data_IF_767473582585
#
_entry.id   IF_767473582585
#
_cell.length_a   1.000
_cell.length_b   1.000
_cell.length_c   1.000
_cell.angle_alpha   90.00
_cell.angle_beta   90.00
_cell.angle_gamma   90.00
#
_symmetry.space_group_name_H-M   'P 1'
#
loop_
_entity.id
_entity.type
_entity.pdbx_description
1 polymer ?
#
# COMPACT_ATOMS: atom_id res chain seq x y z
N UNK A 1 -10.60 22.01 -13.63
CA UNK A 1 -10.85 20.94 -13.13
C UNK A 1 -9.75 21.06 -11.54
N UNK A 2 -10.72 20.96 -10.33
CA UNK A 2 -10.22 20.86 -8.92
C UNK A 2 -9.43 19.81 -9.13
N UNK A 3 -8.10 19.49 -8.14
CA UNK A 3 -7.20 18.41 -7.67
C UNK A 3 -7.49 17.24 -7.52
N UNK A 4 -9.22 17.42 -6.61
CA UNK A 4 -9.52 15.78 -6.54
C UNK A 4 -10.44 15.29 -7.78
N UNK A 5 -10.60 16.25 -8.36
CA UNK A 5 -11.11 15.58 -9.83
C UNK A 5 -10.48 15.28 -10.86
N UNK A 6 -9.15 15.83 -10.57
CA UNK A 6 -7.73 15.31 -11.31
C UNK A 6 -7.60 13.63 -10.98
N UNK A 7 -7.21 13.30 -9.63
CA UNK A 7 -7.18 12.50 -8.91
C UNK A 7 -7.86 10.80 -9.45
N UNK A 8 -9.58 11.50 -9.77
CA UNK A 8 -10.64 10.64 -10.18
C UNK A 8 -10.40 9.97 -12.08
N UNK A 9 -9.64 11.10 -12.69
CA UNK A 9 -9.10 11.11 -13.91
C UNK A 9 -8.50 9.91 -14.69
N UNK A 10 -8.67 8.98 -15.45
CA UNK A 10 -7.75 7.63 -16.22
C UNK A 10 -6.29 8.28 -16.29
N UNK A 11 -5.97 9.49 -16.61
CA UNK A 11 -4.43 9.92 -17.05
C UNK A 11 -3.70 9.61 -15.21
N UNK A 12 -4.39 10.16 -14.36
CA UNK A 12 -4.11 9.95 -13.37
C UNK A 12 -4.19 8.11 -12.57
N UNK A 13 -4.62 7.93 -12.96
CA UNK A 13 -5.11 6.28 -12.43
C UNK A 13 -3.63 5.55 -12.92
N UNK A 14 -3.90 5.90 -14.42
CA UNK A 14 -2.60 5.34 -15.09
C UNK A 14 -0.95 5.79 -14.37
N UNK A 15 -0.90 6.86 -14.39
CA UNK A 15 0.19 7.31 -13.77
C UNK A 15 0.53 7.13 -12.30
N UNK A 16 -0.44 7.14 -11.40
CA UNK A 16 -0.07 6.30 -10.34
C UNK A 16 0.00 4.71 -10.47
N UNK A 17 -0.09 3.62 -11.13
CA UNK A 17 0.11 2.98 -11.36
C UNK A 17 1.45 2.73 -11.77
N UNK A 18 1.88 3.27 -12.75
CA UNK A 18 3.40 3.49 -13.35
C UNK A 18 4.41 3.70 -12.27
N UNK A 19 4.26 4.42 -11.37
CA UNK A 19 4.74 4.91 -9.91
C UNK A 19 4.79 3.89 -9.29
N UNK A 20 3.91 3.35 -8.67
CA UNK A 20 3.74 1.98 -8.04
C UNK A 20 4.12 0.84 -8.30
N UNK A 21 4.16 0.87 -9.75
CA UNK A 21 4.86 -0.43 -10.35
C UNK A 21 6.70 -0.38 -10.00
N UNK A 22 7.35 0.87 -10.74
CA UNK A 22 8.64 1.86 -10.60
C UNK A 22 8.87 1.10 -8.90
N UNK A 23 8.35 1.88 -7.68
CA UNK A 23 9.05 1.69 -6.72
C UNK A 23 7.94 0.17 -6.22
N UNK A 24 7.81 -0.82 -6.99
CA UNK A 24 7.53 -1.91 -6.32
C UNK A 24 6.67 -2.13 -5.19
N UNK A 25 5.73 -1.35 -5.16
CA UNK A 25 4.81 -1.55 -4.29
C UNK A 25 4.93 -1.05 -3.13
N UNK A 26 5.99 -0.28 -3.11
CA UNK A 26 6.77 -0.37 -1.79
C UNK A 26 6.80 1.29 -1.02
N UNK A 27 6.57 1.26 0.11
CA UNK A 27 7.04 2.51 0.46
C UNK A 27 8.95 3.03 0.41
N UNK A 28 8.80 3.96 -0.10
CA UNK A 28 10.46 4.84 -0.46
C UNK A 28 10.55 5.20 0.79
N UNK A 29 10.48 5.71 1.72
CA UNK A 29 10.71 6.11 3.37
C UNK A 29 11.24 4.52 4.08
N UNK A 30 9.94 3.99 4.34
CA UNK A 30 10.21 2.74 5.57
C UNK A 30 9.76 1.23 4.51
N UNK A 31 9.93 1.14 3.36
CA UNK A 31 10.22 -0.15 2.79
C UNK A 31 8.94 -1.04 3.12
N UNK A 32 8.07 -0.39 3.59
CA UNK A 32 6.55 -1.33 4.07
C UNK A 32 6.61 -1.62 5.49
N UNK A 33 7.91 -1.49 6.08
CA UNK A 33 7.81 -1.28 7.61
C UNK A 33 6.71 -1.24 8.76
N UNK A 34 6.65 0.15 8.69
CA UNK A 34 5.62 0.79 9.24
C UNK A 34 3.95 -0.07 8.46
N UNK A 35 3.72 -0.07 7.74
CA UNK A 35 2.88 -1.23 7.36
C UNK A 35 2.62 -2.22 7.76
N UNK A 36 3.49 -3.32 7.96
CA UNK A 36 3.81 -4.49 8.38
C UNK A 36 3.77 -4.65 9.75
N UNK A 37 4.49 -3.77 10.73
CA UNK A 37 4.70 -3.66 12.33
C UNK A 37 3.05 -4.07 12.62
N UNK A 38 3.49 -4.99 13.99
CA UNK A 38 2.04 -5.50 14.94
C UNK A 38 1.29 -6.42 13.48
N UNK A 39 1.65 -6.89 12.83
CA UNK A 39 1.17 -7.44 11.86
C UNK A 39 0.74 -9.03 11.94
N UNK A 40 -0.56 -9.73 11.86
CA UNK A 40 0.08 -11.40 11.83
C UNK A 40 0.27 -11.76 10.48
N UNK A 41 1.02 -12.58 10.25
CA UNK A 41 2.04 -13.04 9.20
C UNK A 41 1.02 -14.17 8.94
N UNK A 42 0.56 -14.27 7.37
CA UNK A 42 0.50 -15.60 6.91
C UNK A 42 1.33 -15.90 5.54
N UNK A 43 1.24 -17.13 5.47
CA UNK A 43 2.46 -17.43 3.95
C UNK A 43 1.51 -18.35 2.90
N UNK A 44 1.68 -17.85 1.32
CA UNK A 44 0.57 -18.65 0.41
C UNK A 44 1.74 -18.56 -0.51
N UNK A 45 0.81 -19.68 -1.96
CA UNK A 45 1.62 -19.56 -2.97
C UNK A 45 0.75 -18.45 -3.61
N UNK A 46 1.00 -17.35 -4.48
CA UNK A 46 0.58 -16.16 -4.92
C UNK A 46 1.18 -16.34 -6.63
N UNK A 47 0.12 -16.25 -7.05
CA UNK A 47 -0.20 -16.18 -8.77
C UNK A 47 -0.82 -14.86 -9.28
N UNK A 48 1.06 -13.93 -10.24
CA UNK A 48 0.60 -12.69 -10.70
C UNK A 48 -0.13 -12.67 -12.15
N UNK A 49 -1.09 -12.22 -11.96
CA UNK A 49 -2.19 -12.16 -13.47
C UNK A 49 -2.75 -10.94 -13.67
N UNK A 50 -2.24 -10.16 -15.08
CA UNK A 50 -2.96 -9.26 -15.87
C UNK A 50 -2.89 -8.05 -14.21
N UNK A 51 -1.94 -7.71 -13.51
CA UNK A 51 -2.18 -6.41 -12.31
C UNK A 51 -2.97 -7.05 -11.18
N UNK A 52 -3.46 -8.17 -11.39
CA UNK A 52 -4.44 -8.79 -10.34
C UNK A 52 -4.14 -10.30 -9.59
N UNK A 53 -3.83 -10.32 -8.23
CA UNK A 53 -3.19 -10.90 -7.19
C UNK A 53 -4.26 -12.35 -6.99
N UNK A 54 -3.87 -13.67 -7.42
CA UNK A 54 -4.74 -14.59 -7.25
C UNK A 54 -4.00 -15.58 -5.63
N UNK A 55 -4.31 -15.61 -4.57
CA UNK A 55 -3.94 -16.48 -3.39
C UNK A 55 -4.51 -17.75 -3.67
N UNK A 56 -3.51 -18.62 -3.95
CA UNK A 56 -4.03 -20.13 -4.08
C UNK A 56 -4.30 -21.04 -2.47
N UNK A 57 -3.17 -20.65 -1.70
CA UNK A 57 -3.37 -21.25 -0.18
C UNK A 57 -2.62 -20.15 0.64
N UNK A 58 -3.57 -19.67 1.35
CA UNK A 58 -2.86 -19.09 2.34
C UNK A 58 -2.98 -19.61 3.81
N UNK A 59 -1.91 -19.73 4.58
CA UNK A 59 -1.41 -20.70 5.92
C UNK A 59 -1.36 -19.41 6.89
N UNK A 60 -1.99 -19.31 8.41
CA UNK A 60 -1.84 -17.44 9.20
C UNK A 60 -0.49 -18.38 10.08
N UNK A 61 0.09 -17.42 10.21
CA UNK A 61 1.09 -18.45 11.60
C UNK A 61 0.74 -17.27 12.61
N UNK A 62 0.27 -17.84 14.11
CA UNK A 62 -0.59 -17.15 14.81
C UNK A 62 -1.75 -17.09 15.65
N UNK A 63 -2.02 -16.28 16.45
CA UNK A 63 -3.39 -16.84 17.37
C UNK A 63 -4.26 -15.53 16.51
N UNK A 64 -5.20 -16.24 15.57
CA UNK A 64 -6.77 -17.10 15.18
C UNK A 64 -6.98 -15.28 14.81
N UNK A 65 -6.90 -15.46 13.64
CA UNK A 65 -8.17 -14.78 12.18
C UNK A 65 -8.43 -15.78 11.52
N UNK A 66 -9.69 -15.62 10.66
CA UNK A 66 -10.35 -16.84 9.83
C UNK A 66 -10.44 -15.57 8.44
N UNK A 67 -9.56 -16.19 7.16
CA UNK A 67 -10.04 -15.62 5.72
C UNK A 67 -10.14 -16.49 4.93
N UNK A 68 -10.94 -16.61 3.88
CA UNK A 68 -11.53 -16.88 3.07
C UNK A 68 -11.15 -17.38 1.45
N UNK A 69 -11.65 -18.60 1.04
CA UNK A 69 -10.88 -19.26 -0.50
C UNK A 69 -11.32 -18.54 -1.73
N UNK A 70 -10.99 -18.84 -2.68
CA UNK A 70 -12.01 -19.25 -4.14
C UNK A 70 -11.30 -19.95 -5.50
N UNK A 71 -11.57 -20.60 -6.17
CA UNK A 71 -12.24 -21.41 -7.59
C UNK A 71 -10.79 -21.63 -7.94
N UNK A 72 -10.56 -22.59 -8.92
CA UNK A 72 -9.57 -23.59 -9.50
C UNK A 72 -10.07 -23.43 -10.88
N UNK A 73 -9.06 -22.53 -11.98
CA UNK A 73 -8.92 -23.03 -13.50
C UNK A 73 -7.88 -23.70 -13.64
N UNK A 74 -8.12 -24.63 -14.59
CA UNK A 74 -6.10 -25.75 -15.15
C UNK A 74 -5.96 -25.35 -15.81
N UNK A 75 -4.63 -24.65 -15.98
CA UNK A 75 -4.03 -24.31 -17.22
C UNK A 75 -2.50 -24.28 -16.53
N UNK A 76 -1.10 -24.69 -17.28
CA UNK A 76 0.24 -24.65 -16.91
C UNK A 76 0.46 -23.29 -16.29
N UNK A 77 1.18 -22.99 -15.28
CA UNK A 77 1.23 -21.83 -14.86
C UNK A 77 2.51 -21.81 -13.51
N UNK A 78 3.58 -20.50 -13.41
CA UNK A 78 4.53 -20.66 -12.36
C UNK A 78 4.12 -20.00 -10.73
N UNK A 79 4.24 -20.20 -9.95
CA UNK A 79 3.50 -20.37 -8.72
C UNK A 79 4.69 -19.61 -7.95
N UNK A 80 4.84 -18.42 -7.12
CA UNK A 80 5.91 -18.37 -6.17
C UNK A 80 5.13 -17.86 -4.49
N UNK A 81 5.93 -18.74 -4.01
CA UNK A 81 6.12 -18.48 -2.43
C UNK A 81 6.02 -16.66 -2.09
N UNK A 82 5.06 -16.73 -1.07
CA UNK A 82 5.09 -15.13 -0.69
C UNK A 82 4.58 -14.87 0.89
N UNK A 83 4.63 -13.74 1.69
CA UNK A 83 4.32 -13.72 3.09
C UNK A 83 2.84 -12.80 2.57
N UNK A 84 2.06 -12.72 3.43
CA UNK A 84 0.70 -12.20 3.50
C UNK A 84 0.96 -11.52 4.78
N UNK A 85 0.50 -10.12 4.58
CA UNK A 85 0.29 -9.75 6.07
C UNK A 85 -0.78 -9.15 6.71
N UNK A 86 -1.54 -9.43 7.88
CA UNK A 86 -3.01 -9.19 8.23
C UNK A 86 -3.16 -7.66 9.10
N UNK A 87 -3.64 -7.44 9.56
CA UNK A 87 -4.20 -6.63 9.76
C UNK A 87 -5.26 -6.43 10.66
N UNK A 88 -5.84 -6.21 11.57
CA UNK A 88 -7.04 -5.74 12.05
C UNK A 88 -8.02 -3.75 11.64
N UNK A 89 -8.63 -4.10 11.02
CA UNK A 89 -9.26 -2.42 10.48
C UNK A 89 -10.45 -2.50 10.38
N UNK A 90 -11.00 -1.85 11.03
CA UNK A 90 -12.57 -1.65 11.48
C UNK A 90 -13.06 -2.92 11.60
N UNK A 91 -12.79 -3.96 13.01
CA UNK A 91 -12.97 -5.49 12.94
C UNK A 91 -13.03 -5.68 12.54
N UNK A 92 -12.38 -5.86 11.25
CA UNK A 92 -12.34 -6.67 10.07
C UNK A 92 -10.94 -7.25 9.63
N UNK A 93 -10.41 -8.26 9.46
CA UNK A 93 -8.78 -8.61 9.27
C UNK A 93 -8.74 -8.08 7.32
N UNK A 94 -7.71 -7.42 7.73
CA UNK A 94 -7.69 -7.02 6.15
C UNK A 94 -6.52 -7.61 5.44
N UNK A 95 -5.85 -7.49 4.10
CA UNK A 95 -4.47 -8.28 3.94
C UNK A 95 -3.99 -6.46 3.51
N UNK A 96 -2.56 -6.05 4.42
CA UNK A 96 -2.20 -5.00 4.36
C UNK A 96 -0.78 -4.90 3.36
N UNK A 97 -0.26 -6.40 3.24
CA UNK A 97 1.03 -6.31 2.27
C UNK A 97 0.57 -7.93 1.72
N UNK A 98 1.99 -7.53 0.71
CA UNK A 98 2.16 -9.22 0.06
C UNK A 98 3.53 -9.04 -0.55
N UNK A 99 4.54 -9.80 -0.17
CA UNK A 99 5.87 -10.41 -0.17
C UNK A 99 6.21 -11.42 -0.99
N UNK A 100 6.77 -11.39 -2.20
CA UNK A 100 7.31 -12.48 -2.88
C UNK A 100 8.31 -13.45 -1.85
N UNK A 101 8.79 -14.43 -1.86
CA UNK A 101 9.90 -14.70 -1.40
C UNK A 101 11.17 -15.53 -1.98
N UNK A 102 12.22 -15.10 -1.57
CA UNK A 102 13.30 -15.08 -2.72
C UNK A 102 14.10 -16.60 -2.51
N UNK A 103 13.75 -17.47 -1.22
CA UNK A 103 14.39 -19.14 -1.33
C UNK A 103 13.01 -19.49 -0.77
N UNK A 104 12.95 -20.55 -1.26
CA UNK A 104 12.16 -22.13 -0.48
C UNK A 104 12.37 -22.17 1.24
N UNK A 105 11.62 -21.38 1.71
CA UNK A 105 11.11 -21.59 3.33
C UNK A 105 10.60 -22.60 2.91
N UNK A 106 11.48 -23.74 3.61
CA UNK A 106 11.19 -25.15 3.91
C UNK A 106 10.10 -25.57 4.42
N UNK A 107 9.25 -26.05 4.02
CA UNK A 107 7.31 -26.27 4.87
C UNK A 107 7.73 -27.46 5.58
N UNK A 108 8.25 -27.97 6.53
CA UNK A 108 8.49 -29.29 6.72
C UNK A 108 7.23 -30.33 6.91
N UNK A 109 6.07 -29.59 6.59
CA UNK A 109 4.82 -30.56 6.68
C UNK A 109 3.67 -29.89 5.47
N UNK A 110 3.83 -30.15 4.38
CA UNK A 110 2.61 -29.91 3.60
C UNK A 110 1.58 -30.37 3.43
N UNK A 111 0.54 -29.86 4.36
CA UNK A 111 -0.95 -30.23 4.35
C UNK A 111 -1.52 -29.09 3.64
N UNK A 112 -1.79 -30.31 2.40
CA UNK A 112 -2.84 -29.70 1.20
C UNK A 112 -4.04 -29.14 1.96
N UNK A 113 -4.29 -27.68 1.82
CA UNK A 113 -5.62 -26.95 1.99
C UNK A 113 -7.00 -27.40 1.40
N UNK A 114 -7.19 -28.14 1.56
CA UNK A 114 -8.68 -28.83 1.04
C UNK A 114 -9.31 -28.14 1.63
N UNK A 115 -10.66 -27.64 1.92
CA UNK A 115 -11.54 -27.35 2.75
C UNK A 115 -11.15 -25.44 3.25
N UNK A 116 -11.75 -24.33 2.54
CA UNK A 116 -11.76 -22.92 3.47
C UNK A 116 -13.20 -22.94 2.79
N UNK A 117 -14.15 -22.76 3.67
CA UNK A 117 -15.51 -21.92 3.68
C UNK A 117 -16.79 -23.06 4.05
N UNK A 118 -16.42 -24.11 4.61
CA UNK A 118 -17.38 -24.16 5.97
C UNK A 118 -16.90 -25.15 7.41
N UNK A 119 -17.51 -25.19 8.23
CA UNK A 119 -17.45 -24.41 9.60
C UNK A 119 -16.17 -25.76 10.43
N UNK A 120 -15.55 -25.32 11.19
CA UNK A 120 -15.40 -25.87 12.09
C UNK A 120 -14.39 -26.98 12.79
N UNK A 121 -13.84 -27.04 11.71
CA UNK A 121 -12.30 -27.74 11.86
C UNK A 121 -10.74 -26.46 12.17
N UNK A 122 -10.52 -27.37 13.74
CA UNK A 122 -9.16 -26.73 14.36
C UNK A 122 -8.01 -27.36 13.71
N UNK A 123 -6.45 -26.96 13.03
CA UNK A 123 -5.84 -27.24 12.46
C UNK A 123 -4.53 -27.31 13.53
N UNK A 124 -3.84 -28.16 13.30
CA UNK A 124 -2.32 -28.46 14.32
C UNK A 124 -1.23 -27.56 13.99
N UNK A 125 -0.92 -26.70 14.75
CA UNK A 125 0.33 -26.11 14.22
C UNK A 125 1.29 -26.31 13.37
N UNK A 126 1.52 -25.97 12.53
CA UNK A 126 2.72 -25.39 11.48
C UNK A 126 4.23 -24.95 12.26
N UNK A 127 4.63 -25.87 12.52
CA UNK A 127 5.73 -25.31 13.29
C UNK A 127 6.83 -24.73 12.39
N UNK A 128 7.22 -22.98 12.60
CA UNK A 128 8.38 -22.74 12.01
C UNK A 128 9.28 -22.60 13.20
N UNK A 129 10.32 -22.09 12.67
CA UNK A 129 11.44 -21.76 14.00
C UNK A 129 10.96 -20.41 14.27
N UNK A 130 11.41 -19.68 15.56
CA UNK A 130 11.26 -18.17 15.55
C UNK A 130 11.71 -17.39 14.67
N UNK A 131 13.00 -17.49 13.94
CA UNK A 131 14.10 -17.36 13.43
C UNK A 131 13.53 -16.71 12.02
N UNK A 132 12.79 -17.54 11.32
CA UNK A 132 11.96 -17.45 9.95
C UNK A 132 11.18 -16.49 10.14
N UNK A 133 10.47 -16.51 11.29
CA UNK A 133 9.09 -15.56 11.36
C UNK A 133 9.35 -13.89 11.63
N UNK A 134 10.74 -14.18 12.54
CA UNK A 134 11.36 -12.73 12.89
C UNK A 134 11.83 -12.38 11.95
N UNK A 135 13.01 -12.90 10.51
CA UNK A 135 13.45 -12.66 9.47
C UNK A 135 12.41 -12.41 8.63
N UNK A 136 10.70 -12.59 8.90
CA UNK A 136 9.70 -12.48 7.94
C UNK A 136 9.18 -11.09 8.35
N UNK A 137 9.44 -10.83 9.37
CA UNK A 137 9.25 -9.12 10.30
C UNK A 137 10.45 -8.78 10.19
N UNK A 138 11.24 -8.22 10.04
CA UNK A 138 12.35 -7.74 9.59
C UNK A 138 12.46 -7.14 8.20
N UNK A 139 11.82 -6.26 7.93
CA UNK A 139 11.61 -5.89 6.44
C UNK A 139 12.36 -4.60 6.37
N UNK A 140 13.68 -4.90 6.47
CA UNK A 140 14.73 -3.43 5.51
C UNK A 140 15.40 -3.91 4.53
N UNK A 141 14.54 -4.43 3.28
CA UNK A 141 15.31 -4.33 1.81
C UNK A 141 14.83 -3.84 0.90
N UNK A 142 15.45 -2.74 0.02
CA UNK A 142 14.98 -2.29 -0.96
C UNK A 142 14.53 -3.06 -2.10
N UNK A 143 15.73 -4.09 -2.21
CA UNK A 143 15.71 -5.71 -2.92
C UNK A 143 14.11 -6.80 -2.74
N UNK A 144 13.38 -6.76 -1.55
CA UNK A 144 12.64 -6.90 -1.79
C UNK A 144 10.89 -7.11 -2.67
N UNK A 145 10.61 -7.74 -3.50
CA UNK A 145 9.55 -8.30 -4.57
C UNK A 145 8.00 -7.73 -3.27
N UNK A 146 7.42 -6.70 -3.37
CA UNK A 146 6.34 -6.53 -3.10
C UNK A 146 4.92 -6.23 -4.15
N UNK A 147 4.06 -7.43 -4.20
CA UNK A 147 2.71 -7.49 -5.17
C UNK A 147 2.22 -6.47 -4.45
N UNK A 148 1.92 -6.28 -3.22
CA UNK A 148 1.19 -5.28 -2.71
C UNK A 148 1.02 -4.58 -1.36
N UNK A 149 0.61 -2.99 -0.86
CA UNK A 149 1.26 -2.73 -0.13
C UNK A 149 -0.37 -1.84 0.03
N UNK A 150 -0.71 -1.67 1.14
CA UNK A 150 -2.42 -1.27 1.74
C UNK A 150 -1.89 0.00 1.85
N UNK A 151 -3.16 0.83 1.07
CA UNK A 151 -3.34 2.38 1.33
C UNK A 151 -1.92 3.47 0.79
N UNK A 152 -0.80 2.86 -0.26
CA UNK A 152 0.15 3.48 -1.22
C UNK A 152 -0.86 4.47 -1.70
N UNK A 153 0.16 6.05 -0.93
CA UNK A 153 -0.17 7.33 -1.34
C UNK A 153 1.21 7.54 -2.77
N UNK A 154 0.64 7.98 -3.80
CA UNK A 154 2.18 9.21 -5.00
C UNK A 154 1.85 10.24 -4.14
N UNK A 155 3.40 10.78 -3.70
CA UNK A 155 3.73 11.85 -2.93
C UNK A 155 4.24 12.86 -4.01
N UNK A 156 3.87 14.10 -4.24
CA UNK A 156 4.78 14.77 -5.11
C UNK A 156 5.82 15.98 -3.94
N UNK A 157 6.56 15.42 -4.68
CA UNK A 157 8.35 16.25 -4.15
C UNK A 157 8.21 17.79 -4.36
N UNK A 158 7.59 18.04 -5.24
CA UNK A 158 7.13 20.01 -5.94
C UNK A 158 5.88 19.53 -6.44
N UNK A 159 5.61 21.24 -6.64
CA UNK A 159 4.33 21.45 -7.16
C UNK A 159 5.06 22.04 -8.53
N UNK A 160 4.45 22.37 -9.79
CA UNK A 160 4.89 22.68 -10.89
C UNK A 160 3.71 23.74 -11.29
N UNK A 161 3.65 25.17 -11.57
CA UNK A 161 2.78 25.98 -12.19
C UNK A 161 1.96 24.89 -12.96
N UNK A 162 0.82 25.37 -13.19
CA UNK A 162 0.06 24.85 -14.62
C UNK A 162 0.05 23.33 -14.89
N UNK A 163 0.49 22.54 -14.16
CA UNK A 163 0.67 21.24 -13.98
C UNK A 163 -0.92 20.46 -13.39
N UNK A 164 -1.01 19.38 -14.22
CA UNK A 164 -2.23 18.44 -13.64
C UNK A 164 -1.45 17.16 -12.70
N UNK A 165 -2.09 16.88 -12.19
CA UNK A 165 -1.70 15.62 -11.21
C UNK A 165 -0.65 14.77 -11.85
N UNK A 166 -1.27 14.30 -13.18
CA UNK A 166 -0.55 13.11 -14.12
C UNK A 166 0.97 13.56 -15.12
N UNK A 167 1.13 15.10 -15.40
CA UNK A 167 1.87 15.37 -15.97
C UNK A 167 3.32 15.93 -15.52
N UNK A 168 3.66 15.57 -14.05
CA UNK A 168 4.67 15.04 -13.42
C UNK A 168 5.25 14.15 -13.64
N UNK A 169 6.83 14.11 -13.76
CA UNK A 169 7.92 13.53 -14.31
C UNK A 169 8.12 12.33 -12.57
N UNK A 170 8.65 11.41 -13.29
CA UNK A 170 8.56 10.08 -12.18
C UNK A 170 9.53 10.41 -10.79
N UNK A 171 10.48 11.47 -11.23
CA UNK A 171 11.80 11.42 -10.20
C UNK A 171 10.79 13.15 -9.84
N UNK A 172 9.66 13.16 -9.86
CA UNK A 172 9.28 14.25 -8.98
C UNK A 172 7.90 13.45 -7.88
N UNK A 173 7.55 12.27 -8.13
CA UNK A 173 7.05 11.35 -6.98
C UNK A 173 7.49 10.54 -6.74
N UNK A 174 7.18 10.27 -5.08
CA UNK A 174 7.29 8.89 -4.82
C UNK A 174 6.38 8.29 -4.06
N UNK A 175 6.45 6.87 -3.87
CA UNK A 175 5.03 5.86 -3.18
C UNK A 175 5.41 6.06 -1.74
N UNK A 176 4.56 6.58 -1.12
CA UNK A 176 5.07 6.55 0.52
C UNK A 176 3.49 5.54 0.87
N UNK A 177 4.02 5.35 2.23
CA UNK A 177 2.81 4.52 2.82
C UNK A 177 1.92 5.94 3.81
N UNK A 178 0.68 5.66 3.92
CA UNK A 178 -0.07 6.70 4.66
C UNK A 178 0.84 7.30 5.71
N UNK A 179 1.26 6.56 6.64
CA UNK A 179 1.97 7.49 7.98
C UNK A 179 3.31 8.08 7.26
N UNK A 180 4.18 7.71 6.54
CA UNK A 180 4.96 8.25 5.86
C UNK A 180 4.94 9.81 4.94
N UNK A 181 3.87 9.55 4.25
CA UNK A 181 2.94 10.24 3.66
C UNK A 181 2.24 11.42 4.35
N UNK A 182 1.75 11.57 5.88
CA UNK A 182 1.41 12.50 6.73
C UNK A 182 2.76 13.09 7.34
N UNK A 183 3.74 12.03 7.61
CA UNK A 183 4.85 12.42 8.46
C UNK A 183 6.12 13.43 7.51
N UNK A 184 5.96 13.20 6.25
CA UNK A 184 6.44 13.88 5.26
C UNK A 184 5.95 15.49 5.08
N UNK A 185 4.26 15.39 4.93
CA UNK A 185 3.67 16.67 4.99
C UNK A 185 3.73 17.57 6.35
N UNK A 186 4.13 16.87 7.50
CA UNK A 186 4.31 17.60 8.71
C UNK A 186 5.76 18.08 9.23
N UNK A 187 6.78 17.89 8.75
CA UNK A 187 7.87 17.77 9.03
C UNK A 187 8.46 18.62 7.98
N UNK A 188 7.92 18.38 6.53
CA UNK A 188 8.62 19.25 5.51
C UNK A 188 7.69 19.74 4.47
N UNK A 189 8.09 20.95 3.97
CA UNK A 189 7.22 22.10 3.32
C UNK A 189 7.66 21.61 1.90
N UNK A 190 6.47 21.74 0.79
CA UNK A 190 6.74 20.89 -0.61
C UNK A 190 6.98 22.52 -1.06
N UNK A 191 8.08 22.75 -1.96
CA UNK A 191 8.86 23.89 -2.86
C UNK A 191 7.50 24.16 -4.03
N UNK A 192 7.32 25.06 -4.52
CA UNK A 192 6.66 25.41 -5.76
C UNK A 192 7.60 26.05 -6.94
N UNK A 193 7.31 25.71 -8.15
CA UNK A 193 8.29 26.13 -9.03
C UNK A 193 7.42 26.77 -10.37
N UNK A 194 7.94 27.48 -10.93
CA UNK A 194 7.06 28.11 -12.35
C UNK A 194 7.07 27.34 -13.02
N UNK A 195 6.62 27.32 -14.95
CA UNK A 195 6.81 26.62 -15.82
C UNK A 195 8.02 27.13 -16.25
N UNK A 196 8.72 27.64 -15.73
CA UNK A 196 10.41 28.15 -15.63
C UNK A 196 11.38 27.38 -14.88
N UNK A 197 10.77 27.10 -13.98
CA UNK A 197 12.06 25.95 -13.24
C UNK A 197 12.46 27.01 -12.21
N UNK A 198 11.95 28.31 -11.94
CA UNK A 198 12.24 29.16 -10.83
C UNK A 198 11.31 28.79 -9.63
N UNK A 199 11.87 28.96 -8.43
CA UNK A 199 11.09 28.76 -7.42
C UNK A 199 10.44 29.77 -6.99
N UNK A 200 8.98 29.66 -6.84
CA UNK A 200 7.68 30.56 -6.21
C UNK A 200 7.83 30.93 -4.91
N UNK A 201 8.30 29.76 -4.14
CA UNK A 201 8.19 29.37 -2.94
C UNK A 201 7.68 27.87 -2.07
N UNK A 202 7.12 28.20 -1.11
CA UNK A 202 5.99 26.67 -0.52
C UNK A 202 4.37 26.96 -0.30
N UNK A 203 3.96 25.87 -0.78
CA UNK A 203 2.61 26.06 -0.49
C UNK A 203 2.22 25.92 1.25
N UNK A 204 1.42 26.48 1.59
CA UNK A 204 1.24 26.64 2.98
C UNK A 204 -0.08 25.52 2.91
N UNK A 205 0.33 24.29 4.04
CA UNK A 205 -0.57 23.16 4.21
C UNK A 205 -1.35 23.30 4.74
N UNK A 206 -2.61 22.69 4.67
CA UNK A 206 -3.75 23.06 5.53
C UNK A 206 -3.72 22.76 6.70
N UNK A 207 -4.20 23.53 7.51
CA UNK A 207 -3.81 23.44 9.16
C UNK A 207 -4.93 22.22 9.68
N UNK A 208 -5.42 21.58 9.16
CA UNK A 208 -6.51 20.87 9.92
C UNK A 208 -5.73 19.65 9.42
N UNK A 209 -5.70 18.85 8.46
CA UNK A 209 -4.77 18.01 7.13
C UNK A 209 -3.33 17.82 6.96
N UNK A 210 -3.16 19.19 7.31
CA UNK A 210 -1.16 19.41 7.51
C UNK A 210 -1.16 19.06 6.33
N UNK A 211 -1.92 18.95 4.98
CA UNK A 211 -1.57 18.93 3.86
C UNK A 211 -1.82 17.57 3.40
N UNK A 212 -2.21 16.38 3.85
CA UNK A 212 -2.56 15.24 3.60
C UNK A 212 -3.91 15.46 2.91
N UNK A 213 -4.58 15.96 3.23
CA UNK A 213 -5.89 15.76 2.02
C UNK A 213 -7.26 15.08 2.84
N UNK A 214 -7.33 14.44 3.73
CA UNK A 214 -7.58 13.17 3.78
C UNK A 214 -7.59 12.66 5.27
N UNK A 215 -8.43 11.69 6.25
CA UNK A 215 -8.53 11.02 6.82
C UNK A 215 -8.86 9.67 6.95
N UNK A 216 -7.82 8.53 6.85
CA UNK A 216 -8.40 7.31 6.59
C UNK A 216 -9.07 6.48 7.74
N UNK A 217 -9.14 7.03 9.31
CA UNK A 217 -10.09 6.37 9.98
C UNK A 217 -11.50 7.24 9.49
N UNK A 218 -11.96 8.17 8.80
CA UNK A 218 -12.88 8.43 8.44
C UNK A 218 -13.56 8.36 7.15
N UNK A 219 -12.73 6.90 5.93
CA UNK A 219 -13.04 6.71 4.86
C UNK A 219 -14.79 6.14 5.12
N UNK A 220 -15.26 5.40 6.08
CA UNK A 220 -16.31 5.22 5.68
C UNK A 220 -17.70 6.46 5.23
N UNK A 221 -16.93 7.71 5.56
CA UNK A 221 -17.59 9.28 5.74
C UNK A 221 -16.74 9.97 4.51
N UNK A 222 -17.86 9.84 3.07
CA UNK A 222 -16.86 10.70 2.30
C UNK A 222 -15.44 10.41 1.76
N UNK A 223 -15.22 9.18 2.21
CA UNK A 223 -14.13 8.75 1.95
C UNK A 223 -12.67 9.67 2.23
N UNK A 224 -13.33 10.22 3.86
CA UNK A 224 -12.28 10.20 4.61
C UNK A 224 -12.04 11.80 4.21
N UNK A 225 -12.49 12.28 3.36
CA UNK A 225 -11.81 13.96 2.60
C UNK A 225 -12.08 14.95 3.56
N UNK A 226 -10.67 15.55 3.77
CA UNK A 226 -11.08 16.89 4.69
C UNK A 226 -11.63 17.57 4.92
N UNK A 227 -12.76 17.99 5.25
CA UNK A 227 -13.52 18.93 5.18
C UNK A 227 -13.84 20.21 4.98
N UNK A 228 -12.28 20.96 5.83
CA UNK A 228 -11.97 22.15 6.21
C UNK A 228 -11.31 22.56 3.97
N UNK A 229 -10.21 21.82 3.74
CA UNK A 229 -10.08 22.04 2.54
C UNK A 229 -10.65 21.80 1.45
N UNK A 230 -11.20 20.74 1.48
CA UNK A 230 -11.74 19.60 0.49
C UNK A 230 -11.41 18.91 -0.21
N UNK A 231 -10.10 18.57 0.31
CA UNK A 231 -8.95 17.35 -0.34
C UNK A 231 -8.13 18.38 -1.04
N UNK A 232 -7.83 19.84 -1.21
CA UNK A 232 -7.20 20.48 -1.93
C UNK A 232 -5.96 20.47 -1.19
N UNK A 233 -5.67 19.85 0.00
CA UNK A 233 -4.05 20.09 0.93
C UNK A 233 -3.57 21.49 0.99
N UNK A 234 -3.48 22.27 0.25
CA UNK A 234 -3.21 23.80 0.58
C UNK A 234 -3.63 24.90 0.47
N UNK A 235 -3.73 25.40 1.59
CA UNK A 235 -4.35 27.12 1.65
C UNK A 235 -4.70 27.65 0.14
N UNK A 236 -3.36 27.90 -0.67
CA UNK A 236 -3.13 28.76 -1.65
C UNK A 236 -4.19 27.57 -2.91
N UNK A 237 -5.13 26.46 -2.86
CA UNK A 237 -5.43 26.03 -3.29
C UNK A 237 -6.85 25.73 -2.95
N UNK A 238 -7.23 26.18 -1.53
CA UNK A 238 -8.58 26.16 -1.13
C UNK A 238 -9.60 27.23 -1.95
N UNK A 239 -9.13 28.60 -1.94
CA UNK A 239 -9.87 29.32 -2.26
C UNK A 239 -9.92 29.99 -3.86
N UNK A 240 -9.08 28.88 -4.87
CA UNK A 240 -9.32 29.01 -5.72
C UNK A 240 -10.95 28.34 -6.61
N UNK A 241 -11.76 29.40 -6.37
CA UNK A 241 -12.93 28.59 -7.24
C UNK A 241 -13.50 29.99 -8.26
#
# INVERSE_FOLDING_TARGET
MNYLEQLLQPEWKLKRTEVLKRDNNCCQICFNEKVIQETIIGLTEVKEFEEKLECTKLTVIGKGVKILKHEIFNYPFEYSNAAVYLKEIENRQKVVAIRVLDHMVRTTNQVSAQELFEDGKSLEELIYDQETIFELNKSFSKNFKWLYGFNLQVHHECYRQSRMAWEYENEDLLTLCWQCHEDEHKEKKIPVYSTRGDVLGEYTRCNRCFGAGRFPEYNHVQKGICFRCIGKRFEELIDQV
#
